data_IF_648170201452
#
_entry.id   IF_648170201452
#
_cell.length_a   1.000
_cell.length_b   1.000
_cell.length_c   1.000
_cell.angle_alpha   90.00
_cell.angle_beta   90.00
_cell.angle_gamma   90.00
#
_symmetry.space_group_name_H-M   'P 1'
#
loop_
_entity.id
_entity.type
_entity.pdbx_description
1 polymer ?
#
# COMPACT_ATOMS: atom_id res chain seq x y z
N UNK A 1 14.27 -52.06 -35.78
CA UNK A 1 13.80 -50.77 -34.67
C UNK A 1 13.75 -51.62 -33.14
N UNK A 2 14.23 -50.84 -32.63
CA UNK A 2 14.65 -50.80 -30.60
C UNK A 2 15.45 -50.48 -30.82
N UNK A 3 15.77 -48.84 -30.02
CA UNK A 3 16.61 -47.52 -29.99
C UNK A 3 16.12 -46.93 -29.34
N UNK A 4 14.91 -46.37 -29.95
CA UNK A 4 14.37 -44.91 -29.79
C UNK A 4 14.05 -44.60 -29.01
N UNK A 5 13.35 -45.33 -28.14
CA UNK A 5 12.67 -45.24 -27.02
C UNK A 5 13.31 -44.89 -25.75
N UNK A 6 13.98 -45.35 -25.46
CA UNK A 6 14.76 -45.03 -24.02
C UNK A 6 15.21 -44.05 -24.02
N UNK A 7 16.01 -43.11 -25.12
CA UNK A 7 16.56 -42.34 -25.26
C UNK A 7 15.79 -40.66 -25.11
N UNK A 8 14.23 -41.16 -25.28
CA UNK A 8 13.18 -40.28 -25.44
C UNK A 8 12.80 -40.19 -23.68
N UNK A 9 12.13 -41.31 -23.12
CA UNK A 9 12.00 -41.21 -21.82
C UNK A 9 13.10 -40.49 -21.02
N UNK A 10 14.53 -40.69 -20.81
CA UNK A 10 15.25 -40.26 -20.10
C UNK A 10 15.42 -38.33 -20.21
N UNK A 11 14.98 -38.00 -21.41
CA UNK A 11 15.04 -36.79 -22.23
C UNK A 11 13.20 -35.81 -21.19
N UNK A 12 12.72 -36.47 -21.40
CA UNK A 12 11.39 -36.29 -20.89
C UNK A 12 11.20 -36.08 -19.21
N UNK A 13 12.09 -37.38 -18.57
CA UNK A 13 12.51 -37.11 -16.83
C UNK A 13 12.92 -35.47 -16.25
N UNK A 14 14.02 -34.96 -17.24
CA UNK A 14 14.86 -34.44 -16.88
C UNK A 14 14.13 -32.76 -16.64
N UNK A 15 12.78 -32.84 -17.73
CA UNK A 15 12.30 -31.33 -17.86
C UNK A 15 11.40 -31.19 -16.82
N UNK A 16 11.32 -32.39 -15.79
CA UNK A 16 10.26 -32.50 -14.58
C UNK A 16 10.72 -31.57 -13.22
N UNK A 17 12.15 -30.85 -13.48
CA UNK A 17 12.66 -30.63 -12.40
C UNK A 17 12.69 -28.84 -12.31
N UNK A 18 12.57 -28.31 -13.01
CA UNK A 18 12.18 -26.91 -13.46
C UNK A 18 11.24 -26.11 -12.93
N UNK A 19 9.71 -26.47 -12.00
CA UNK A 19 8.59 -26.08 -12.25
C UNK A 19 8.98 -25.75 -10.15
N UNK A 20 10.17 -25.83 -9.69
CA UNK A 20 9.94 -25.49 -8.47
C UNK A 20 10.09 -23.62 -8.08
N UNK A 21 8.69 -22.93 -8.76
CA UNK A 21 8.61 -22.02 -8.60
C UNK A 21 8.78 -21.71 -7.00
N UNK A 22 9.61 -21.56 -6.17
CA UNK A 22 9.76 -20.65 -4.63
C UNK A 22 9.00 -19.83 -4.54
N UNK A 23 7.57 -19.33 -4.80
CA UNK A 23 6.64 -18.33 -4.37
C UNK A 23 7.47 -17.87 -3.29
N UNK A 24 8.58 -17.59 -2.79
CA UNK A 24 8.51 -16.76 -1.51
C UNK A 24 7.67 -15.27 -2.14
N UNK A 25 6.50 -15.71 -1.56
CA UNK A 25 5.59 -14.48 -1.58
C UNK A 25 6.31 -13.36 0.13
N UNK A 26 7.31 -12.78 0.05
CA UNK A 26 7.74 -12.26 0.88
C UNK A 26 6.46 -10.81 0.45
N UNK A 27 5.55 -10.78 1.70
CA UNK A 27 4.43 -10.13 1.83
C UNK A 27 5.09 -8.54 2.26
N UNK A 28 5.02 -8.03 1.33
CA UNK A 28 5.10 -5.97 1.74
C UNK A 28 4.22 -5.74 2.76
N UNK A 29 5.01 -4.97 3.50
CA UNK A 29 4.10 -4.56 4.65
C UNK A 29 3.60 -5.40 5.66
N UNK A 30 4.62 -5.71 6.32
CA UNK A 30 4.46 -6.95 7.53
C UNK A 30 3.27 -7.78 7.14
N UNK A 31 2.75 -8.64 6.26
CA UNK A 31 1.80 -9.67 6.46
C UNK A 31 0.45 -8.87 6.06
N UNK A 32 -0.12 -8.22 5.59
CA UNK A 32 -1.41 -7.97 5.19
C UNK A 32 -1.80 -7.87 4.19
N UNK A 33 -2.90 -8.31 3.94
CA UNK A 33 -3.97 -9.10 2.91
C UNK A 33 -4.11 -7.81 1.86
N UNK A 34 -3.92 -7.74 0.95
CA UNK A 34 -3.57 -6.68 -0.28
C UNK A 34 -5.37 -6.03 -0.23
N UNK A 35 -6.47 -6.71 0.36
CA UNK A 35 -7.83 -6.20 0.36
C UNK A 35 -8.08 -5.31 1.97
N UNK A 36 -6.82 -5.53 2.68
CA UNK A 36 -6.87 -5.13 3.49
C UNK A 36 -7.07 -3.34 3.54
N UNK A 37 -7.76 -2.67 4.50
CA UNK A 37 -7.46 -1.04 5.01
C UNK A 37 -5.91 -0.64 4.86
N UNK A 38 -4.84 -1.74 5.69
CA UNK A 38 -3.84 -1.28 5.76
C UNK A 38 -2.79 -1.47 4.86
N UNK A 39 -2.90 -2.54 4.09
CA UNK A 39 -2.43 -2.82 2.75
C UNK A 39 -2.66 -1.64 2.36
N UNK A 40 -3.86 -0.84 2.24
CA UNK A 40 -4.51 -0.17 1.26
C UNK A 40 -3.47 1.51 1.38
N UNK A 41 -3.85 1.80 2.79
CA UNK A 41 -3.24 2.83 3.27
C UNK A 41 -1.73 2.72 3.15
N UNK A 42 -1.05 2.01 3.42
CA UNK A 42 0.66 1.61 3.43
C UNK A 42 1.16 1.78 1.66
N UNK A 43 0.40 1.64 0.79
CA UNK A 43 0.30 1.66 -0.44
C UNK A 43 -0.29 2.73 -1.05
N UNK A 44 -0.79 3.36 -0.13
CA UNK A 44 -1.54 4.97 -1.00
C UNK A 44 -0.25 5.73 -0.64
N UNK A 45 0.30 5.69 0.43
CA UNK A 45 1.30 6.27 1.56
C UNK A 45 2.48 6.15 0.51
N UNK A 46 2.80 4.92 0.11
CA UNK A 46 4.25 4.58 -0.31
C UNK A 46 4.31 4.98 -1.99
N UNK A 47 3.18 5.07 -2.29
CA UNK A 47 3.00 5.95 -3.96
C UNK A 47 3.08 7.48 -3.64
N UNK A 48 2.10 8.02 -2.56
CA UNK A 48 2.87 9.31 -2.35
C UNK A 48 3.70 9.89 -2.40
N UNK A 49 4.29 9.36 -1.46
CA UNK A 49 6.27 9.61 -0.36
C UNK A 49 6.83 9.50 -1.16
N UNK A 50 7.37 8.13 -1.88
CA UNK A 50 8.66 7.20 -2.19
C UNK A 50 8.54 6.87 -3.63
N UNK A 51 7.56 6.59 -4.31
CA UNK A 51 7.45 6.05 -5.62
C UNK A 51 6.76 7.28 -6.43
N UNK A 52 6.04 8.49 -6.19
CA UNK A 52 5.69 9.92 -7.20
C UNK A 52 4.41 8.95 -7.96
N UNK A 53 3.40 8.02 -7.76
CA UNK A 53 2.71 7.36 -8.28
C UNK A 53 1.10 7.78 -8.10
N UNK A 54 0.56 8.82 -8.80
CA UNK A 54 -0.60 9.38 -8.75
C UNK A 54 -2.04 8.81 -8.96
N UNK A 55 -1.51 7.82 -9.91
CA UNK A 55 -2.52 6.71 -10.45
C UNK A 55 -2.60 6.15 -9.40
N UNK A 56 -1.88 5.42 -9.14
CA UNK A 56 -2.25 4.42 -7.39
C UNK A 56 -3.09 5.16 -6.18
N UNK A 57 -2.39 6.28 -6.36
CA UNK A 57 -3.28 7.19 -5.40
C UNK A 57 -4.57 7.02 -5.41
N UNK A 58 -5.15 7.70 -7.06
CA UNK A 58 -6.43 7.44 -7.19
C UNK A 58 -7.43 6.15 -7.48
N UNK A 59 -6.45 4.86 -7.76
CA UNK A 59 -6.90 3.89 -7.74
C UNK A 59 -7.54 3.01 -6.27
N UNK A 60 -6.00 3.77 -5.24
CA UNK A 60 -6.77 3.37 -4.01
C UNK A 60 -8.43 4.41 -3.08
N UNK A 61 -8.22 5.48 -3.90
CA UNK A 61 -9.61 6.26 -3.46
C UNK A 61 -10.71 5.73 -3.99
N UNK A 62 -11.68 6.77 -2.89
CA UNK A 62 -13.29 6.69 -3.55
C UNK A 62 -13.19 7.74 -4.59
N UNK A 63 -14.45 7.67 -5.26
CA UNK A 63 -14.57 8.56 -6.33
C UNK A 63 -14.61 10.53 -5.89
N UNK A 64 -15.10 10.76 -4.66
CA UNK A 64 -15.16 11.85 -4.11
C UNK A 64 -13.86 12.07 -3.84
N UNK A 65 -12.77 11.31 -2.89
CA UNK A 65 -11.70 11.47 -2.68
C UNK A 65 -10.57 12.21 -3.86
N UNK A 66 -10.67 11.32 -4.67
CA UNK A 66 -10.37 11.09 -6.40
C UNK A 66 -10.12 12.42 -6.64
N UNK A 67 -11.57 13.01 -6.85
CA UNK A 67 -11.19 14.78 -6.95
C UNK A 67 -10.81 15.73 -6.13
N UNK A 68 -10.58 15.05 -5.23
CA UNK A 68 -9.63 16.12 -4.02
C UNK A 68 -8.58 16.11 -4.42
N UNK A 69 -8.05 14.93 -4.35
CA UNK A 69 -6.74 14.45 -4.36
C UNK A 69 -6.27 14.89 -5.60
N UNK A 70 -6.87 15.28 -7.02
CA UNK A 70 -7.20 15.48 -8.47
C UNK A 70 -6.56 17.20 -8.31
N UNK A 71 -7.23 18.07 -7.53
CA UNK A 71 -7.28 19.12 -7.68
C UNK A 71 -5.39 19.63 -7.23
N UNK A 72 -5.24 18.86 -6.53
CA UNK A 72 -3.61 19.07 -5.93
C UNK A 72 -2.56 18.55 -7.12
N UNK A 73 -3.04 18.00 -8.06
CA UNK A 73 -2.26 17.47 -9.38
C UNK A 73 -0.93 17.12 -9.40
N UNK A 74 -0.33 16.23 -8.13
CA UNK A 74 0.84 16.11 -8.24
C UNK A 74 1.01 15.47 -6.77
N UNK A 75 2.07 14.12 -6.23
CA UNK A 75 1.44 13.87 -5.03
C UNK A 75 2.63 14.73 -4.15
N UNK A 76 3.39 15.34 -4.37
CA UNK A 76 4.60 16.30 -3.57
C UNK A 76 3.05 17.20 -3.45
N UNK A 77 2.32 18.23 -4.18
CA UNK A 77 1.88 19.12 -3.43
C UNK A 77 0.09 19.00 -2.98
N UNK A 78 -0.42 17.28 -3.26
CA UNK A 78 -1.00 16.71 -1.67
C UNK A 78 -0.51 16.71 -0.49
N UNK A 79 1.02 16.16 -0.85
CA UNK A 79 1.31 16.17 0.58
C UNK A 79 2.21 17.28 1.51
N UNK A 80 2.38 18.37 0.79
CA UNK A 80 2.47 19.60 1.11
C UNK A 80 1.03 20.85 1.21
N UNK A 81 0.00 20.21 1.10
CA UNK A 81 -0.60 21.37 0.97
C UNK A 81 -2.03 20.66 1.78
N UNK A 82 -2.74 19.32 1.84
CA UNK A 82 -3.18 18.96 1.60
C UNK A 82 -3.26 17.80 3.69
N UNK A 83 -2.04 17.30 3.42
CA UNK A 83 -1.84 16.66 4.73
C UNK A 83 -0.87 17.80 5.54
N UNK A 84 -0.18 18.42 4.96
CA UNK A 84 0.67 19.77 5.91
C UNK A 84 1.85 18.19 6.17
N UNK A 85 2.35 17.82 5.72
CA UNK A 85 3.56 16.92 5.63
C UNK A 85 4.32 17.29 4.71
N UNK A 86 5.79 17.83 5.27
CA UNK A 86 6.73 18.60 4.25
C UNK A 86 7.71 17.58 4.67
N UNK A 87 8.33 16.25 4.00
CA UNK A 87 9.62 15.65 4.47
C UNK A 87 10.36 15.70 3.46
N UNK A 88 11.50 15.57 3.31
CA UNK A 88 13.09 15.28 2.94
C UNK A 88 11.90 13.76 2.08
N UNK A 89 13.29 13.35 0.73
CA UNK A 89 12.95 11.92 0.54
C UNK A 89 13.02 10.63 0.93
N UNK A 90 12.28 9.31 0.78
CA UNK A 90 12.89 8.14 2.14
C UNK A 90 12.22 8.40 3.27
N UNK A 91 10.79 8.95 3.01
CA UNK A 91 9.80 8.79 4.10
C UNK A 91 9.52 7.46 4.81
N UNK A 92 9.62 7.01 5.93
CA UNK A 92 9.43 5.67 6.16
C UNK A 92 7.88 5.46 7.18
N UNK A 93 6.74 4.72 6.40
CA UNK A 93 5.71 4.94 6.26
C UNK A 93 4.73 3.21 7.27
N UNK A 94 4.49 3.76 8.67
CA UNK A 94 4.01 2.31 8.95
C UNK A 94 2.93 2.49 10.04
N UNK A 95 2.08 1.30 10.06
CA UNK A 95 0.85 1.44 11.18
C UNK A 95 1.77 0.74 12.78
N UNK A 96 1.44 1.88 13.24
CA UNK A 96 1.23 1.65 14.72
C UNK A 96 -0.32 0.77 14.57
N UNK A 97 -0.14 -0.27 15.75
CA UNK A 97 -1.16 -1.10 15.80
C UNK A 97 -1.35 -0.52 17.42
N UNK A 98 -0.69 0.27 18.09
CA UNK A 98 -1.13 0.59 19.51
C UNK A 98 -2.46 2.12 19.49
N UNK A 99 -2.10 2.56 17.63
CA UNK A 99 -3.77 3.79 17.58
C UNK A 99 -4.43 3.83 16.61
N UNK A 100 -4.01 2.09 16.97
CA UNK A 100 -5.46 1.42 15.80
C UNK A 100 -6.89 1.18 16.20
N UNK A 101 -6.82 1.14 17.74
CA UNK A 101 -7.78 0.65 18.83
C UNK A 101 -9.26 1.14 18.35
N UNK A 102 -9.58 2.48 18.02
CA UNK A 102 -10.46 3.15 17.50
C UNK A 102 -10.79 2.71 16.26
N UNK A 103 -11.09 1.34 15.73
CA UNK A 103 -11.92 1.21 14.75
C UNK A 103 -13.87 1.31 15.40
N UNK A 104 -14.31 2.45 14.76
CA UNK A 104 -15.64 2.45 14.53
C UNK A 104 -16.44 1.10 13.16
N UNK A 105 -16.22 0.17 13.49
CA UNK A 105 -16.40 -1.12 12.91
C UNK A 105 -18.15 -0.43 12.87
N UNK A 106 -18.40 0.12 11.97
CA UNK A 106 -20.11 0.34 11.53
C UNK A 106 -19.99 -0.38 9.94
N UNK A 107 -20.26 -1.23 9.72
CA UNK A 107 -20.41 -2.33 8.80
C UNK A 107 -19.06 -2.06 7.36
N UNK A 108 -19.58 -0.60 6.72
CA UNK A 108 -18.76 0.09 5.68
C UNK A 108 -17.92 1.10 6.10
N UNK A 109 -17.75 1.01 7.03
CA UNK A 109 -16.36 2.25 7.65
C UNK A 109 -15.49 1.71 8.43
N UNK A 110 -14.43 2.16 8.49
CA UNK A 110 -13.00 1.91 9.47
C UNK A 110 -12.04 3.14 8.62
N UNK A 111 -10.93 2.96 10.22
CA UNK A 111 -9.98 3.98 9.86
C UNK A 111 -8.44 2.76 10.21
N UNK A 112 -7.65 3.38 9.81
CA UNK A 112 -6.30 3.18 10.09
C UNK A 112 -5.29 4.33 10.52
N UNK A 113 -4.45 4.54 11.66
CA UNK A 113 -3.57 5.74 11.85
C UNK A 113 -2.16 4.98 11.38
N UNK A 114 -1.37 5.58 10.47
CA UNK A 114 -0.40 5.69 9.74
C UNK A 114 0.82 6.92 10.57
N UNK A 115 1.66 6.38 11.50
CA UNK A 115 2.58 7.10 11.34
C UNK A 115 4.09 7.51 10.49
N UNK A 116 4.10 8.32 9.91
CA UNK A 116 4.72 8.86 9.44
C UNK A 116 6.23 9.03 10.08
N UNK A 117 7.52 8.87 9.75
CA UNK A 117 8.33 9.38 10.40
C UNK A 117 9.36 9.81 8.75
N UNK A 118 10.23 10.89 8.74
CA UNK A 118 11.20 11.23 7.88
C UNK A 118 12.00 12.50 8.23
N UNK A 119 12.60 13.09 7.67
CA UNK A 119 13.29 14.15 7.98
C UNK A 119 12.81 15.82 6.98
N UNK A 120 12.89 16.70 7.95
CA UNK A 120 12.57 18.22 7.41
C UNK A 120 13.60 19.43 7.34
N UNK A 121 14.25 19.40 6.11
CA UNK A 121 15.67 20.51 7.02
C UNK A 121 16.40 19.79 7.82
N UNK A 122 16.70 18.56 7.58
CA UNK A 122 17.73 17.80 8.15
C UNK A 122 17.09 17.00 9.86
N UNK A 123 16.17 17.75 10.47
CA UNK A 123 15.78 17.23 11.95
C UNK A 123 14.29 16.55 11.09
N UNK A 124 14.85 15.18 11.88
CA UNK A 124 13.99 14.22 12.57
C UNK A 124 12.17 14.56 12.76
N UNK A 125 11.33 14.11 11.86
CA UNK A 125 10.07 14.57 12.50
C UNK A 125 8.84 13.08 12.43
N UNK A 126 7.86 13.24 13.08
CA UNK A 126 7.13 12.02 13.05
C UNK A 126 5.91 12.65 13.62
N UNK A 127 4.71 12.09 12.53
CA UNK A 127 3.48 12.97 12.48
C UNK A 127 2.50 11.36 12.32
N UNK A 128 1.37 11.99 12.91
CA UNK A 128 0.28 10.90 12.82
C UNK A 128 -0.98 11.04 12.17
N UNK A 129 -1.52 10.04 10.65
CA UNK A 129 -2.47 11.03 10.20
C UNK A 129 -3.40 9.61 10.54
N UNK A 130 -4.99 9.59 10.37
CA UNK A 130 -6.06 8.64 10.38
C UNK A 130 -6.45 8.81 9.42
N UNK A 131 -6.59 7.74 8.73
CA UNK A 131 -6.73 7.19 6.96
C UNK A 131 -8.95 6.83 7.30
N UNK A 132 -9.37 7.55 6.74
CA UNK A 132 -10.89 7.15 6.85
C UNK A 132 -10.80 6.17 5.46
N UNK A 133 -11.87 4.86 5.95
CA UNK A 133 -12.46 4.06 4.69
C UNK A 133 -13.22 3.83 4.44
N UNK A 134 -14.11 3.99 3.14
CA UNK A 134 -15.64 3.55 3.20
C UNK A 134 -15.70 2.46 2.54
N UNK A 135 -16.47 1.24 2.65
CA UNK A 135 -16.30 0.01 1.23
C UNK A 135 -17.68 0.40 0.84
N UNK A 136 -17.04 0.18 -0.59
CA UNK A 136 -18.11 0.39 -2.07
C UNK A 136 -17.75 -1.34 -3.01
N UNK A 137 -18.63 -1.79 -3.45
CA UNK A 137 -18.86 -2.70 -4.02
C UNK A 137 -17.78 -3.68 -3.34
N UNK A 138 -17.83 -4.07 -1.93
CA UNK A 138 -17.16 -4.97 -1.19
C UNK A 138 -15.42 -4.51 -1.38
N UNK A 139 -14.89 -3.05 -1.72
CA UNK A 139 -13.54 -2.88 -1.40
C UNK A 139 -13.61 -1.51 -0.88
N UNK A 140 -12.56 -2.00 0.26
CA UNK A 140 -12.25 -0.91 0.81
C UNK A 140 -11.25 0.31 0.26
N UNK A 141 -12.25 1.77 0.00
CA UNK A 141 -11.73 2.71 -0.01
C UNK A 141 -11.11 4.04 0.53
N UNK A 142 -10.17 4.56 0.33
CA UNK A 142 -9.44 5.77 1.11
C UNK A 142 -10.90 6.68 0.49
N UNK A 143 -11.69 7.14 1.68
CA UNK A 143 -12.48 8.17 1.54
C UNK A 143 -11.72 9.97 2.07
N UNK A 144 -11.13 9.77 2.97
CA UNK A 144 -10.67 11.09 3.88
C UNK A 144 -8.86 10.84 4.87
N UNK A 145 -8.54 11.97 4.83
CA UNK A 145 -7.45 11.54 5.66
C UNK A 145 -7.94 12.93 6.36
N UNK A 146 -7.03 12.59 7.94
CA UNK A 146 -7.54 13.49 8.97
C UNK A 146 -6.11 13.43 10.34
N UNK A 147 -5.58 14.45 10.72
CA UNK A 147 -4.99 14.67 11.59
C UNK A 147 -5.38 13.65 12.87
N UNK A 148 -4.34 13.12 13.48
CA UNK A 148 -4.77 12.84 15.31
C UNK A 148 -4.48 13.90 15.63
N UNK A 149 -5.12 13.97 16.35
CA UNK A 149 -5.15 15.23 17.91
C UNK A 149 -5.09 14.56 19.32
#
# INVERSE_FOLDING_TARGET
>A
MKGGVSKLIFLLILSSYLFACNGHHDRPFGGFSSESPEYKALSFFQANYNTNDFDTMLALSSVKYQQTIQAYQSPNSFSRYLLNLQYDQGVDINIDRSFSEITSKTGDRTSVTILFTGHNHGRKIKELKRVLFIKEQNKWLINDIEPVV
#
